data_IF_191852501619
#
_entry.id   IF_191852501619
#
_cell.length_a   1.000
_cell.length_b   1.000
_cell.length_c   1.000
_cell.angle_alpha   90.00
_cell.angle_beta   90.00
_cell.angle_gamma   90.00
#
_symmetry.space_group_name_H-M   'P 1'
#
loop_
_entity.id
_entity.type
_entity.pdbx_description
1 polymer ?
#
# COMPACT_ATOMS: atom_id res chain seq x y z
N UNK A 1 -8.18 18.11 4.85
CA UNK A 1 -6.76 16.80 5.29
C UNK A 1 -5.60 17.39 4.44
N UNK A 2 -4.80 17.41 4.96
CA UNK A 2 -2.99 17.39 4.00
C UNK A 2 -3.36 16.49 2.90
N UNK A 3 -2.88 16.80 2.13
CA UNK A 3 -2.62 15.52 1.18
C UNK A 3 -1.40 15.86 0.63
N UNK A 4 -0.35 14.71 0.62
CA UNK A 4 0.60 14.58 -0.26
C UNK A 4 0.56 13.80 -1.22
N UNK A 5 1.28 14.16 -2.64
CA UNK A 5 1.95 13.12 -3.63
C UNK A 5 3.14 13.24 -3.93
N UNK A 6 3.42 12.05 -4.31
CA UNK A 6 5.05 11.72 -4.91
C UNK A 6 4.99 10.94 -6.06
N UNK A 7 5.63 11.04 -6.68
CA UNK A 7 5.91 10.76 -8.49
C UNK A 7 7.49 10.30 -8.69
N UNK A 8 7.44 8.90 -9.19
CA UNK A 8 8.67 8.22 -8.82
C UNK A 8 8.79 7.50 -10.47
N UNK A 9 10.21 7.46 -10.80
CA UNK A 9 10.35 6.63 -12.20
C UNK A 9 11.11 5.69 -11.58
N UNK A 10 11.02 4.22 -11.92
CA UNK A 10 11.93 3.41 -11.45
C UNK A 10 12.22 2.27 -12.87
N UNK A 11 13.23 1.74 -13.03
CA UNK A 11 13.66 0.70 -14.12
C UNK A 11 13.24 -0.75 -13.93
N UNK A 12 11.78 -0.51 -13.47
CA UNK A 12 11.08 -1.75 -12.85
C UNK A 12 9.82 -1.84 -14.04
N UNK A 13 9.10 -2.50 -14.43
CA UNK A 13 7.74 -2.75 -14.79
C UNK A 13 6.55 -2.87 -14.03
N UNK A 14 5.58 -2.19 -14.78
CA UNK A 14 4.49 -1.82 -13.94
C UNK A 14 4.15 -3.07 -13.16
N UNK A 15 3.89 -4.12 -13.31
CA UNK A 15 3.47 -5.32 -13.07
C UNK A 15 4.85 -5.84 -11.39
N UNK A 16 5.67 -6.07 -12.22
CA UNK A 16 7.11 -5.67 -10.80
C UNK A 16 6.61 -4.48 -9.95
N UNK A 17 6.25 -3.86 -9.62
CA UNK A 17 6.05 -2.59 -8.92
C UNK A 17 4.85 -2.82 -8.06
N UNK A 18 4.08 -3.16 -8.94
CA UNK A 18 2.17 -3.54 -8.59
C UNK A 18 2.89 -4.90 -7.62
N UNK A 19 3.68 -5.85 -7.63
CA UNK A 19 3.50 -6.75 -7.24
C UNK A 19 4.18 -7.12 -5.72
N UNK A 20 5.23 -5.65 -5.95
CA UNK A 20 5.76 -5.32 -4.79
C UNK A 20 5.00 -4.67 -3.72
N UNK A 21 4.06 -3.69 -3.89
CA UNK A 21 3.63 -2.84 -3.42
C UNK A 21 2.27 -3.97 -2.76
N UNK A 22 2.34 -4.95 -3.64
CA UNK A 22 1.06 -5.44 -3.17
C UNK A 22 1.40 -6.29 -2.02
N UNK A 23 2.63 -7.01 -1.91
CA UNK A 23 3.34 -7.78 -1.25
C UNK A 23 3.45 -7.39 0.57
N UNK A 24 1.86 -7.04 0.92
CA UNK A 24 2.06 -5.71 2.45
C UNK A 24 2.54 -6.65 3.25
N UNK A 25 2.97 -7.94 3.66
CA UNK A 25 2.70 -8.70 4.79
C UNK A 25 4.75 -9.02 4.69
N UNK A 26 5.34 -8.66 3.60
CA UNK A 26 6.61 -8.40 3.34
C UNK A 26 7.24 -6.83 3.77
N UNK A 27 6.45 -6.00 4.07
CA UNK A 27 7.07 -4.49 4.31
C UNK A 27 7.68 -4.30 6.23
N UNK A 28 7.44 -5.42 7.27
CA UNK A 28 8.47 -5.18 8.31
C UNK A 28 9.89 -5.62 7.96
N UNK A 29 10.00 -6.17 6.37
CA UNK A 29 11.16 -6.51 6.36
C UNK A 29 12.51 -5.54 5.59
N UNK A 30 11.42 -4.76 5.13
CA UNK A 30 12.38 -3.34 4.25
C UNK A 30 11.80 -2.00 4.68
N UNK A 31 10.59 -1.92 5.07
CA UNK A 31 9.85 -0.44 5.36
C UNK A 31 10.59 -0.16 7.04
N UNK A 32 11.50 0.83 7.32
CA UNK A 32 12.41 1.52 8.35
C UNK A 32 11.10 1.89 9.99
N UNK A 33 9.83 2.03 9.35
CA UNK A 33 8.94 2.30 10.53
C UNK A 33 7.74 1.33 10.51
N UNK A 34 7.89 0.14 9.73
CA UNK A 34 7.24 -0.86 9.87
C UNK A 34 7.36 -2.11 10.74
N UNK A 35 6.72 -2.08 12.07
CA UNK A 35 6.99 -3.44 13.21
C UNK A 35 6.37 -4.29 12.77
N UNK A 36 5.21 -4.10 12.04
CA UNK A 36 4.62 -5.64 12.15
C UNK A 36 3.72 -5.12 10.93
N UNK A 37 2.87 -6.46 10.52
CA UNK A 37 2.18 -6.10 9.32
C UNK A 37 1.28 -7.46 8.96
N UNK A 38 0.12 -7.74 9.35
CA UNK A 38 -1.20 -8.50 9.55
C UNK A 38 -2.12 -8.82 8.83
N UNK A 39 -2.46 -9.55 7.88
CA UNK A 39 -3.93 -10.21 6.94
C UNK A 39 -4.48 -10.69 7.68
N UNK A 40 -5.59 -10.30 7.99
CA UNK A 40 -6.38 -10.78 8.88
C UNK A 40 -8.15 -11.24 7.63
N UNK A 41 -7.52 -11.04 6.79
CA UNK A 41 -8.43 -11.66 5.33
C UNK A 41 -8.51 -11.59 4.45
N UNK A 42 -8.13 -12.53 3.81
CA UNK A 42 -8.31 -11.96 2.29
C UNK A 42 -9.24 -12.82 1.13
N UNK A 43 -10.04 -11.77 0.04
CA UNK A 43 -11.54 -11.83 -0.23
C UNK A 43 -10.84 -11.79 -1.80
N UNK A 44 -10.96 -12.42 -2.62
CA UNK A 44 -11.18 -12.82 -4.03
C UNK A 44 -12.19 -12.69 -5.30
N UNK A 45 -12.14 -11.56 -6.16
CA UNK A 45 -13.43 -11.39 -6.43
C UNK A 45 -13.38 -10.69 -7.91
N UNK A 46 -13.67 -10.98 -9.34
CA UNK A 46 -13.83 -10.35 -10.65
C UNK A 46 -12.36 -10.13 -10.35
N UNK A 47 -10.93 -10.99 -10.51
CA UNK A 47 -9.70 -10.22 -10.70
C UNK A 47 -8.99 -9.49 -9.81
N UNK A 48 -10.33 -9.12 -8.75
CA UNK A 48 -9.39 -8.15 -7.32
C UNK A 48 -9.64 -9.23 -5.88
N UNK A 49 -8.56 -8.36 -5.55
CA UNK A 49 -8.23 -9.09 -4.16
C UNK A 49 -8.51 -7.84 -3.05
N UNK A 50 -9.02 -7.70 -1.88
CA UNK A 50 -9.47 -7.46 -0.67
C UNK A 50 -8.73 -7.89 0.12
N UNK A 51 -7.70 -7.15 0.59
CA UNK A 51 -7.34 -7.49 1.85
C UNK A 51 -8.08 -6.60 3.34
N UNK A 52 -8.08 -7.12 4.37
CA UNK A 52 -8.21 -6.21 5.74
C UNK A 52 -6.88 -6.81 6.29
N UNK A 53 -5.90 -5.37 6.64
CA UNK A 53 -4.88 -6.27 7.59
C UNK A 53 -4.20 -5.21 8.65
N UNK A 54 -4.08 -5.29 9.33
CA UNK A 54 -3.07 -4.16 10.47
C UNK A 54 -1.68 -3.63 10.02
N UNK A 55 -1.40 -2.98 10.64
CA UNK A 55 0.49 -2.28 10.34
C UNK A 55 -0.05 -1.85 11.73
N UNK A 56 1.34 -2.28 12.24
CA UNK A 56 1.92 -1.16 13.27
C UNK A 56 3.24 -0.08 12.77
N UNK A 57 2.93 0.93 13.34
CA UNK A 57 4.06 1.58 13.27
C UNK A 57 5.02 1.93 14.13
N UNK A 58 6.46 2.20 14.45
CA UNK A 58 6.94 2.71 15.26
C UNK A 58 7.60 3.40 14.67
N UNK A 59 7.67 4.81 15.43
CA UNK A 59 8.67 6.13 15.39
C UNK A 59 9.70 6.47 17.15
N UNK A 60 10.30 6.74 17.19
CA UNK A 60 10.81 7.28 18.50
C UNK A 60 10.09 6.52 19.90
N UNK A 61 9.32 7.22 20.53
CA UNK A 61 8.24 7.13 21.42
C UNK A 61 6.98 6.43 20.71
N UNK A 62 6.88 6.76 19.69
CA UNK A 62 5.48 6.01 19.50
C UNK A 62 5.16 4.94 18.60
N UNK A 63 4.43 4.16 19.32
CA UNK A 63 3.53 2.72 18.72
C UNK A 63 2.33 3.07 18.34
N UNK A 64 1.97 2.65 17.11
CA UNK A 64 0.54 2.80 16.59
C UNK A 64 0.16 2.09 15.82
N UNK A 65 -1.10 1.09 16.04
CA UNK A 65 -1.60 -0.16 15.42
C UNK A 65 -3.00 0.65 14.76
N UNK A 66 -3.09 0.18 13.38
CA UNK A 66 -4.31 0.70 12.90
C UNK A 66 -4.46 -0.45 11.62
N UNK A 67 -6.07 -0.47 11.34
CA UNK A 67 -6.44 -1.50 10.77
C UNK A 67 -6.94 -0.88 9.13
N UNK A 68 -6.61 -1.43 7.79
CA UNK A 68 -6.63 -0.83 6.56
C UNK A 68 -7.12 -1.86 5.66
N UNK A 69 -8.18 -1.13 5.25
CA UNK A 69 -8.84 -2.49 3.66
C UNK A 69 -7.82 -2.43 2.61
N UNK A 70 -7.60 -2.95 1.95
CA UNK A 70 -6.77 -2.95 0.76
C UNK A 70 -6.89 -3.56 -0.30
N UNK A 71 -7.43 -2.88 -1.41
CA UNK A 71 -8.28 -3.27 -2.85
C UNK A 71 -6.78 -3.44 -3.77
N UNK A 72 -6.75 -4.34 -4.14
CA UNK A 72 -5.67 -4.77 -5.62
C UNK A 72 -6.44 -4.88 -6.67
N UNK A 73 -5.81 -3.92 -7.46
CA UNK A 73 -6.42 -4.04 -8.52
C UNK A 73 -5.25 -4.45 -9.95
N UNK A 74 -5.10 -5.91 -9.77
CA UNK A 74 -3.86 -5.77 -11.02
C UNK A 74 -4.15 -5.39 -12.32
N UNK A 75 -5.28 -5.49 -13.23
CA UNK A 75 -5.78 -5.21 -14.20
C UNK A 75 -5.89 -3.70 -14.73
N UNK A 76 -5.62 -2.96 -13.25
CA UNK A 76 -5.52 -1.21 -13.60
C UNK A 76 -4.34 -0.93 -13.29
N UNK A 77 -3.44 -1.68 -12.31
CA UNK A 77 -2.21 -1.69 -12.07
C UNK A 77 -2.08 -0.64 -10.64
N UNK A 78 -2.99 -0.80 -9.78
CA UNK A 78 -3.39 -0.01 -8.65
C UNK A 78 -4.04 -0.53 -7.76
N UNK A 79 -3.40 0.53 -6.49
CA UNK A 79 -4.10 -0.22 -5.19
C UNK A 79 -4.60 0.59 -4.12
N UNK A 80 -5.59 0.72 -4.38
CA UNK A 80 -6.43 1.29 -3.26
C UNK A 80 -6.28 1.29 -1.73
N UNK A 81 -6.37 1.99 -0.62
CA UNK A 81 -6.23 1.93 0.65
C UNK A 81 -7.00 2.10 1.42
N UNK A 82 -8.07 2.04 2.46
CA UNK A 82 -8.79 2.86 3.06
C UNK A 82 -8.41 2.10 4.71
N UNK A 83 -8.70 3.62 5.32
CA UNK A 83 -8.38 3.15 6.85
C UNK A 83 -10.10 2.03 6.95
N UNK A 84 -9.60 1.99 8.51
CA UNK A 84 -10.90 0.82 8.52
C UNK A 84 -10.98 1.54 10.22
N UNK A 85 -9.32 0.88 11.19
CA UNK A 85 -9.91 1.45 12.64
C UNK A 85 -8.85 2.26 13.38
N UNK A 86 -8.31 2.52 14.47
CA UNK A 86 -6.76 2.79 15.09
C UNK A 86 -6.71 4.48 15.54
N UNK A 87 -5.71 4.70 15.61
CA UNK A 87 -5.40 6.37 16.25
C UNK A 87 -5.92 7.33 14.93
N UNK A 88 -5.48 7.07 13.64
CA UNK A 88 -5.97 8.60 13.11
C UNK A 88 -7.18 8.43 12.64
N UNK A 89 -7.22 10.18 12.42
CA UNK A 89 -9.03 10.31 12.18
C UNK A 89 -9.46 9.69 10.69
N UNK A 90 -8.38 9.49 9.88
CA UNK A 90 -8.42 9.40 8.35
C UNK A 90 -7.15 9.15 7.45
N UNK A 91 -7.22 7.91 7.15
CA UNK A 91 -6.10 7.39 5.95
C UNK A 91 -6.79 6.72 4.99
N UNK A 92 -6.25 7.58 3.55
CA UNK A 92 -6.17 6.48 2.62
C UNK A 92 -5.48 6.70 1.65
N UNK A 93 -4.87 5.98 0.96
CA UNK A 93 -3.59 5.97 0.14
C UNK A 93 -4.03 5.46 -1.28
N UNK A 94 -3.78 6.19 -2.32
CA UNK A 94 -3.57 5.51 -3.89
C UNK A 94 -2.43 5.04 -4.22
N UNK A 95 -2.12 4.00 -4.98
CA UNK A 95 -1.07 3.25 -5.54
C UNK A 95 -1.41 3.48 -7.34
N UNK A 96 -0.71 3.97 -7.77
CA UNK A 96 -0.57 3.77 -9.54
C UNK A 96 0.83 3.63 -10.21
N UNK A 97 0.76 2.70 -11.36
CA UNK A 97 1.71 2.33 -11.95
C UNK A 97 1.65 2.52 -13.44
N UNK A 98 2.40 3.10 -13.91
CA UNK A 98 2.24 3.38 -15.28
C UNK A 98 3.12 2.76 -16.19
N UNK A 99 2.84 2.33 -17.40
CA UNK A 99 3.94 2.14 -17.99
C UNK A 99 4.70 3.54 -18.79
N UNK A 100 6.45 3.68 -18.35
CA UNK A 100 7.46 4.63 -19.07
C UNK A 100 8.49 4.29 -19.29
N UNK A 101 9.08 5.10 -20.01
CA UNK A 101 9.89 4.42 -21.06
C UNK A 101 11.30 3.63 -20.14
N UNK A 102 10.99 2.72 -20.76
CA UNK A 102 12.60 1.62 -20.01
C UNK A 102 11.97 1.36 -18.47
N UNK A 103 11.15 1.69 -18.23
CA UNK A 103 10.45 1.07 -16.73
C UNK A 103 8.87 1.77 -15.96
N UNK A 104 8.94 2.05 -15.29
CA UNK A 104 7.81 2.42 -14.60
C UNK A 104 7.54 3.81 -14.54
N UNK A 105 6.56 4.76 -14.36
CA UNK A 105 5.84 5.66 -13.05
C UNK A 105 5.09 5.08 -12.11
N UNK A 106 5.37 5.38 -10.81
CA UNK A 106 5.13 5.30 -9.77
C UNK A 106 3.99 6.35 -9.18
N UNK A 107 2.83 6.42 -8.88
CA UNK A 107 2.48 7.55 -8.47
C UNK A 107 1.87 6.90 -7.32
N UNK A 108 2.15 8.00 -5.90
CA UNK A 108 1.64 7.79 -4.69
C UNK A 108 0.60 8.84 -4.37
N UNK A 109 -0.31 8.67 -3.68
CA UNK A 109 -1.57 9.58 -3.18
C UNK A 109 -1.92 9.12 -1.54
N UNK A 110 -1.51 10.59 -0.75
CA UNK A 110 -2.59 9.93 0.99
C UNK A 110 -2.87 11.49 1.43
#
# INVERSE_FOLDING_TARGET
MPKFEATRRVAHTPQEMFALVADIEAYPQFLPLCESLTVRSRKERDGRTILVADMSIGYKAIRETFTTQVLLKPDDNAIDVKYIDGPFKYLSNIWRFDPADGGCEVHFFI
#
